data_IF_266503096039
#
_entry.id   IF_266503096039
#
_cell.length_a   1.000
_cell.length_b   1.000
_cell.length_c   1.000
_cell.angle_alpha   90.00
_cell.angle_beta   90.00
_cell.angle_gamma   90.00
#
_symmetry.space_group_name_H-M   'P 1'
#
loop_
_entity.id
_entity.type
_entity.pdbx_description
1 polymer ?
#
# COMPACT_ATOMS: atom_id res chain seq x y z
N UNK A 1 -11.62 10.65 5.28
CA UNK A 1 -10.58 10.75 5.61
C UNK A 1 -9.45 10.19 5.02
N UNK A 2 -8.43 10.84 4.29
CA UNK A 2 -7.40 10.76 3.62
C UNK A 2 -6.67 9.23 4.56
N UNK A 3 -6.37 9.61 5.11
CA UNK A 3 -5.19 8.17 6.18
C UNK A 3 -5.62 6.74 6.28
N UNK A 4 -7.36 6.82 6.46
CA UNK A 4 -8.05 5.74 6.21
C UNK A 4 -8.36 5.16 5.12
N UNK A 5 -8.31 5.98 4.29
CA UNK A 5 -8.10 4.82 2.83
C UNK A 5 -6.62 4.80 1.85
N UNK A 6 -5.65 4.92 2.47
CA UNK A 6 -4.74 4.62 2.64
C UNK A 6 -4.19 3.44 3.29
N UNK A 7 -4.88 3.15 4.44
CA UNK A 7 -5.01 2.10 5.06
C UNK A 7 -5.58 1.39 4.53
N UNK A 8 -6.95 1.04 4.03
CA UNK A 8 -7.69 0.19 2.98
C UNK A 8 -7.09 -0.28 2.11
N UNK A 9 -6.49 0.43 1.71
CA UNK A 9 -5.87 0.30 0.18
C UNK A 9 -4.21 -0.04 0.38
N UNK A 10 -3.62 -0.29 1.32
CA UNK A 10 -2.25 -1.06 1.84
C UNK A 10 -2.91 -2.39 2.11
N UNK A 11 -3.64 -2.24 2.98
CA UNK A 11 -4.21 -3.47 3.75
C UNK A 11 -4.86 -4.22 2.27
N UNK A 12 -5.85 -4.12 1.46
CA UNK A 12 -5.69 -4.62 -0.27
C UNK A 12 -4.70 -5.22 -0.33
N UNK A 13 -3.61 -4.36 -0.83
CA UNK A 13 -2.90 -4.64 -1.71
C UNK A 13 -1.58 -5.53 -0.75
N UNK A 14 -1.65 -5.78 0.25
CA UNK A 14 -1.06 -6.90 1.07
C UNK A 14 -1.81 -8.29 1.13
N UNK A 15 -2.70 -7.94 1.14
CA UNK A 15 -3.91 -9.54 1.14
C UNK A 15 -4.27 -9.80 -0.28
N UNK A 16 -3.43 -9.03 -1.24
CA UNK A 16 -3.62 -9.21 -2.47
C UNK A 16 -2.42 -10.12 -3.25
N UNK A 17 -1.53 -9.80 -2.61
CA UNK A 17 0.24 -10.48 -3.12
C UNK A 17 0.77 -11.34 -2.02
N UNK A 18 -0.03 -11.57 -0.65
CA UNK A 18 0.38 -12.54 0.26
C UNK A 18 -0.04 -13.68 0.18
N UNK A 19 1.45 -14.51 0.10
CA UNK A 19 1.69 -16.04 -0.54
C UNK A 19 1.70 -16.58 1.10
N UNK A 20 1.14 -17.55 1.85
CA UNK A 20 1.13 -18.56 3.16
C UNK A 20 2.21 -19.08 2.23
N UNK A 21 3.35 -19.75 3.42
CA UNK A 21 4.05 -20.82 2.93
C UNK A 21 5.29 -20.12 1.68
N UNK A 22 5.56 -18.36 1.67
CA UNK A 22 6.57 -18.61 0.83
C UNK A 22 7.39 -17.45 1.53
N UNK A 23 8.46 -18.08 1.77
CA UNK A 23 9.85 -17.96 2.35
C UNK A 23 10.85 -17.19 1.76
N UNK A 24 10.54 -16.23 0.79
CA UNK A 24 11.90 -16.03 -0.37
C UNK A 24 11.81 -14.71 0.79
N UNK A 25 13.24 -14.65 0.35
CA UNK A 25 13.95 -12.99 1.19
C UNK A 25 12.91 -11.60 0.61
N UNK A 26 12.56 -11.84 -0.88
CA UNK A 26 11.65 -11.05 -1.22
C UNK A 26 10.29 -10.77 -0.42
N UNK A 27 9.55 -12.31 -0.52
CA UNK A 27 8.12 -12.34 0.13
C UNK A 27 8.17 -11.52 1.77
N UNK A 28 9.31 -12.06 2.57
CA UNK A 28 10.14 -11.77 3.70
C UNK A 28 9.65 -10.33 4.07
N UNK A 29 10.98 -9.75 3.05
CA UNK A 29 11.24 -8.07 2.93
C UNK A 29 9.92 -7.10 2.70
N UNK A 30 9.33 -7.85 1.61
CA UNK A 30 8.32 -6.94 1.49
C UNK A 30 7.09 -7.17 2.10
N UNK A 31 6.48 -8.44 2.37
CA UNK A 31 5.83 -8.94 3.96
C UNK A 31 6.06 -7.20 5.18
N UNK A 32 7.14 -7.57 5.58
CA UNK A 32 7.38 -6.99 6.95
C UNK A 32 7.84 -5.49 6.65
N UNK A 33 8.29 -5.06 5.88
CA UNK A 33 8.09 -3.93 5.11
C UNK A 33 6.57 -3.10 5.10
N UNK A 34 5.85 -3.62 4.32
CA UNK A 34 4.46 -3.66 4.04
C UNK A 34 3.52 -3.10 5.60
N UNK A 35 3.76 -4.21 5.61
CA UNK A 35 2.85 -4.71 7.42
C UNK A 35 3.40 -3.07 7.92
N UNK A 36 4.73 -3.14 8.31
CA UNK A 36 5.25 -1.71 9.08
C UNK A 36 4.58 -0.45 8.59
N UNK A 37 4.72 -0.32 7.74
CA UNK A 37 4.03 0.85 6.74
C UNK A 37 2.31 0.79 7.19
N UNK A 38 1.55 -0.23 7.37
CA UNK A 38 0.02 -0.63 7.35
C UNK A 38 -0.48 -0.21 9.25
N UNK A 39 0.64 -1.15 9.78
CA UNK A 39 0.88 -0.62 11.45
C UNK A 39 0.90 0.88 11.94
N UNK A 40 1.36 1.62 11.11
CA UNK A 40 2.25 3.48 10.95
C UNK A 40 0.74 4.04 10.50
N UNK A 41 -0.07 3.59 9.48
CA UNK A 41 -1.23 3.99 8.90
C UNK A 41 -2.04 3.93 9.93
N UNK A 42 -2.21 2.66 10.70
CA UNK A 42 -3.14 2.36 11.53
C UNK A 42 -3.46 3.52 13.08
N UNK A 43 -2.45 3.40 13.57
CA UNK A 43 -2.49 3.84 14.28
C UNK A 43 -2.54 5.22 14.02
N UNK A 44 -1.60 6.08 13.50
CA UNK A 44 -2.09 7.34 12.80
C UNK A 44 -3.49 7.85 12.41
N UNK A 45 -3.98 6.68 12.00
CA UNK A 45 -5.88 7.01 11.38
C UNK A 45 -6.21 7.07 12.90
N UNK A 46 -5.99 5.82 14.08
CA UNK A 46 -6.63 6.21 15.20
C UNK A 46 -6.73 7.43 15.69
N UNK A 47 -5.38 7.90 15.60
CA UNK A 47 -5.16 9.34 16.37
C UNK A 47 -5.18 10.69 15.66
N UNK A 48 -6.11 10.63 14.18
CA UNK A 48 -6.49 11.42 13.64
C UNK A 48 -7.92 11.44 14.19
N UNK A 49 -8.47 10.51 13.93
CA UNK A 49 -9.84 10.02 14.20
C UNK A 49 -10.37 10.44 15.50
N UNK A 50 -9.50 10.87 16.64
CA UNK A 50 -9.71 10.53 17.70
C UNK A 50 -9.46 11.82 18.24
N UNK A 51 -8.71 12.60 17.89
CA UNK A 51 -8.94 14.08 17.58
C UNK A 51 -9.22 14.74 17.26
N UNK A 52 -10.09 14.76 16.05
CA UNK A 52 -10.82 15.36 15.17
C UNK A 52 -12.06 15.14 15.19
N UNK A 53 -12.66 13.86 15.46
CA UNK A 53 -13.99 13.45 14.95
C UNK A 53 -14.32 12.96 16.78
N UNK A 54 -13.51 12.98 17.69
CA UNK A 54 -13.69 12.34 19.09
C UNK A 54 -13.52 13.73 19.89
N UNK A 55 -12.83 14.82 19.06
CA UNK A 55 -12.57 15.65 19.78
C UNK A 55 -11.36 15.53 20.95
N UNK A 56 -10.57 14.41 21.06
CA UNK A 56 -9.66 14.05 22.01
C UNK A 56 -8.21 14.75 22.03
N UNK A 57 -8.37 15.66 22.83
CA UNK A 57 -7.04 16.93 22.95
C UNK A 57 -5.54 15.07 23.36
N UNK A 58 -6.37 14.65 24.04
CA UNK A 58 -4.65 13.68 24.55
C UNK A 58 -4.28 12.61 23.85
N UNK A 59 -5.07 12.31 22.29
CA UNK A 59 -5.01 11.89 20.92
C UNK A 59 -3.32 12.83 20.39
N UNK A 60 -3.35 14.43 20.20
CA UNK A 60 -2.84 15.31 19.60
C UNK A 60 -1.22 14.73 19.79
N UNK A 61 -0.82 14.92 21.12
CA UNK A 61 0.39 14.54 21.26
C UNK A 61 0.59 13.14 21.36
N UNK A 62 0.21 11.97 21.48
CA UNK A 62 0.43 10.68 22.02
C UNK A 62 1.21 9.76 20.59
N UNK A 63 2.45 9.47 21.53
CA UNK A 63 2.63 8.32 21.08
C UNK A 63 2.37 7.13 20.22
N UNK A 64 2.62 6.14 19.25
CA UNK A 64 2.21 5.11 19.20
C UNK A 64 1.77 4.01 19.89
N UNK A 65 2.63 4.08 21.21
CA UNK A 65 1.84 3.13 22.34
C UNK A 65 0.87 3.69 23.25
N UNK A 66 1.24 5.48 23.11
CA UNK A 66 -0.12 6.27 23.89
C UNK A 66 -1.54 6.14 23.38
N UNK A 67 -1.63 6.11 21.73
CA UNK A 67 -2.66 6.11 20.96
C UNK A 67 -3.04 4.90 21.23
N UNK A 68 -2.38 3.51 20.79
CA UNK A 68 -2.70 2.18 21.21
C UNK A 68 -3.33 1.97 22.09
N UNK A 69 -2.91 2.38 23.52
CA UNK A 69 -3.55 2.70 25.12
C UNK A 69 -4.75 3.18 25.14
N UNK A 70 -5.24 4.24 24.41
CA UNK A 70 -6.31 5.09 24.20
C UNK A 70 -7.26 4.40 23.52
N UNK A 71 -7.03 3.76 22.11
CA UNK A 71 -7.90 3.36 21.55
C UNK A 71 -8.51 2.22 22.12
N UNK A 72 -8.00 1.25 22.76
CA UNK A 72 -8.25 0.58 23.81
C UNK A 72 -8.95 0.89 24.41
N UNK A 73 -8.90 1.67 25.30
CA UNK A 73 -9.54 2.35 26.88
C UNK A 73 -10.52 2.61 26.11
N UNK A 74 -10.93 3.79 24.84
CA UNK A 74 -11.94 4.36 24.44
C UNK A 74 -13.22 2.82 23.65
N UNK A 75 -12.20 1.81 23.57
CA UNK A 75 -13.16 0.41 22.80
C UNK A 75 -13.17 0.86 21.19
N UNK A 76 -12.22 1.50 20.66
CA UNK A 76 -11.56 1.27 19.23
C UNK A 76 -11.34 0.29 18.67
N UNK A 77 -10.52 -0.54 19.25
CA UNK A 77 -9.75 -1.83 19.09
C UNK A 77 -9.70 -2.82 20.54
N UNK A 78 -9.96 -4.10 20.07
CA UNK A 78 -9.74 -5.17 21.33
C UNK A 78 -8.88 -5.77 21.92
N UNK A 79 -8.45 -6.10 21.32
CA UNK A 79 -6.89 -6.33 21.58
C UNK A 79 -5.84 -5.81 21.80
N UNK A 80 -5.44 -4.91 22.92
CA UNK A 80 -4.48 -3.98 23.16
C UNK A 80 -2.82 -5.07 23.03
N UNK A 81 -3.01 -6.16 23.68
CA UNK A 81 -2.02 -6.78 23.98
C UNK A 81 -1.16 -7.35 22.36
N UNK A 82 -2.25 -7.63 21.73
CA UNK A 82 -1.56 -7.78 19.85
C UNK A 82 -1.14 -6.27 19.71
N UNK A 83 -1.70 -5.46 19.85
CA UNK A 83 -1.41 -4.09 19.56
C UNK A 83 0.12 -3.72 19.80
N UNK A 84 0.24 -3.69 20.96
CA UNK A 84 1.47 -3.56 22.14
C UNK A 84 2.51 -4.79 21.15
N UNK A 85 2.20 -6.15 21.10
CA UNK A 85 3.34 -6.99 20.36
C UNK A 85 3.73 -6.69 19.25
N UNK A 86 2.57 -5.65 18.18
CA UNK A 86 3.08 -5.14 17.02
C UNK A 86 4.50 -4.21 17.30
N UNK A 87 4.22 -3.39 18.29
CA UNK A 87 5.33 -2.61 18.48
C UNK A 87 6.73 -2.84 19.15
N UNK A 88 6.41 -4.20 20.01
CA UNK A 88 8.08 -4.92 20.30
C UNK A 88 8.42 -4.99 19.13
N UNK A 89 7.69 -6.23 18.60
CA UNK A 89 8.34 -6.66 17.37
C UNK A 89 8.58 -5.96 16.27
N UNK A 90 8.06 -4.64 16.32
CA UNK A 90 9.10 -3.81 15.49
C UNK A 90 9.92 -2.96 15.73
N UNK A 91 10.29 -2.68 17.04
CA UNK A 91 11.15 -1.97 17.94
C UNK A 91 12.35 -3.16 17.99
N UNK A 92 12.12 -4.47 17.90
CA UNK A 92 13.55 -5.50 17.73
C UNK A 92 13.87 -6.00 16.14
N UNK A 93 13.46 -5.30 15.19
CA UNK A 93 12.87 -5.10 13.79
C UNK A 93 14.65 -4.01 13.38
N UNK A 94 15.62 -3.79 14.52
CA UNK A 94 16.83 -2.85 13.98
C UNK A 94 17.65 -4.25 14.39
N UNK A 95 17.67 -5.46 14.24
CA UNK A 95 18.51 -6.06 14.25
C UNK A 95 17.91 -7.58 13.01
N UNK A 96 17.27 -7.06 12.13
CA UNK A 96 16.91 -7.86 11.75
C UNK A 96 17.77 -8.39 9.70
N UNK A 97 18.89 -8.45 10.21
CA UNK A 97 19.81 -9.05 9.05
C UNK A 97 20.19 -10.32 9.88
N UNK A 98 19.05 -10.80 10.73
CA UNK A 98 18.99 -12.71 10.90
C UNK A 98 17.99 -12.42 10.25
N UNK A 99 18.17 -13.46 9.06
CA UNK A 99 16.73 -14.35 8.77
C UNK A 99 15.97 -14.65 9.24
N UNK A 100 16.30 -15.47 10.45
CA UNK A 100 15.44 -15.88 11.23
C UNK A 100 14.54 -15.25 11.96
N UNK A 101 14.79 -14.43 12.26
CA UNK A 101 13.71 -12.72 13.35
C UNK A 101 12.56 -12.49 12.17
N UNK A 102 13.21 -12.41 10.68
CA UNK A 102 11.54 -11.87 9.91
C UNK A 102 11.63 -12.84 9.46
N UNK A 103 11.39 -14.23 9.21
CA UNK A 103 10.53 -15.09 9.11
C UNK A 103 9.52 -15.34 10.51
N UNK A 104 9.68 -15.28 11.82
CA UNK A 104 8.76 -15.32 12.59
C UNK A 104 8.06 -14.18 12.77
N UNK A 105 8.65 -13.01 12.74
CA UNK A 105 8.13 -11.89 12.41
C UNK A 105 6.79 -11.85 11.20
N UNK A 106 6.98 -12.44 10.08
CA UNK A 106 6.06 -12.47 8.94
C UNK A 106 5.62 -13.75 9.18
N UNK A 107 5.64 -14.54 10.21
CA UNK A 107 4.43 -15.81 10.61
C UNK A 107 3.51 -15.00 11.44
N UNK A 108 3.84 -14.13 12.65
CA UNK A 108 2.87 -13.54 13.28
C UNK A 108 2.14 -12.25 12.72
N UNK A 109 2.68 -12.00 11.46
CA UNK A 109 1.69 -10.71 10.59
C UNK A 109 0.66 -11.66 10.08
N UNK A 110 1.17 -12.64 9.34
CA UNK A 110 0.20 -13.32 8.64
C UNK A 110 -0.93 -14.16 9.72
N UNK A 111 -0.88 -14.95 11.14
CA UNK A 111 -1.53 -15.66 11.43
C UNK A 111 -2.24 -14.57 12.53
N UNK A 112 -1.93 -13.66 12.77
CA UNK A 112 -1.90 -12.68 13.84
C UNK A 112 -2.89 -11.08 13.82
N UNK A 113 -1.60 -10.51 13.18
CA UNK A 113 -1.44 -8.87 13.11
C UNK A 113 -2.15 -8.52 11.64
N UNK A 114 -2.78 -9.06 10.80
CA UNK A 114 -3.73 -9.11 9.92
C UNK A 114 -5.01 -8.90 9.98
N UNK A 115 -5.18 -10.10 11.40
CA UNK A 115 -6.34 -9.80 11.40
C UNK A 115 -6.56 -8.60 12.58
N UNK A 116 -6.33 -8.40 13.11
CA UNK A 116 -6.07 -6.85 13.95
C UNK A 116 -6.68 -5.94 13.25
N UNK A 117 -5.63 -5.42 12.39
CA UNK A 117 -5.91 -4.86 11.41
C UNK A 117 -7.29 -4.42 10.68
N UNK A 118 -7.44 -5.62 10.36
CA UNK A 118 -8.90 -6.03 9.33
C UNK A 118 -10.34 -5.17 10.49
N UNK A 119 -10.22 -5.92 12.16
CA UNK A 119 -10.87 -5.64 12.83
C UNK A 119 -10.93 -3.88 12.58
N UNK A 120 -9.97 -3.32 12.93
CA UNK A 120 -9.87 -1.95 13.20
C UNK A 120 -10.21 -1.31 11.84
N UNK A 121 -10.04 -1.84 10.37
CA UNK A 121 -10.63 -1.13 9.27
C UNK A 121 -11.85 -1.18 9.40
N UNK A 122 -12.81 -2.63 9.89
CA UNK A 122 -14.35 -3.32 9.56
C UNK A 122 -14.81 -1.56 10.75
N UNK A 123 -14.07 -1.88 11.91
CA UNK A 123 -14.81 -0.44 12.86
C UNK A 123 -15.11 1.13 12.28
N UNK A 124 -13.51 1.68 11.45
CA UNK A 124 -13.42 2.30 11.45
C UNK A 124 -14.95 2.69 10.35
N UNK A 125 -15.00 1.99 9.33
CA UNK A 125 -15.94 1.70 8.07
C UNK A 125 -17.18 2.19 8.89
N UNK A 126 -17.54 1.80 10.22
CA UNK A 126 -18.99 2.23 10.37
C UNK A 126 -18.81 3.81 11.00
N UNK A 127 -17.75 4.49 10.95
CA UNK A 127 -17.89 5.58 11.54
C UNK A 127 -17.29 7.08 10.41
N UNK A 128 -16.29 6.75 9.45
CA UNK A 128 -15.82 6.91 8.88
C UNK A 128 -16.15 7.11 7.62
N UNK A 129 -17.28 7.84 6.88
CA UNK A 129 -17.84 7.86 5.47
C UNK A 129 -16.54 7.55 4.20
N UNK A 130 -16.38 7.03 3.28
CA UNK A 130 -15.89 6.38 2.23
C UNK A 130 -15.79 7.60 1.71
N UNK A 131 -14.27 7.85 1.45
CA UNK A 131 -13.89 9.12 0.54
C UNK A 131 -13.95 8.50 -0.64
N UNK A 132 -13.74 9.12 -1.84
CA UNK A 132 -13.63 8.34 -3.12
C UNK A 132 -12.08 9.18 -3.59
N UNK A 133 -10.95 8.50 -3.05
CA UNK A 133 -9.22 8.73 -3.74
C UNK A 133 -9.59 7.96 -5.16
N UNK A 134 -9.05 8.65 -5.81
CA UNK A 134 -8.95 8.41 -7.07
C UNK A 134 -7.83 6.82 -6.87
N UNK A 135 -8.58 6.31 -7.94
CA UNK A 135 -7.83 5.02 -7.75
C UNK A 135 -6.38 5.41 -8.79
N UNK A 136 -5.13 5.06 -7.85
CA UNK A 136 -4.20 5.66 -8.70
C UNK A 136 -3.15 4.01 -9.58
N UNK A 137 -4.08 3.31 -9.53
CA UNK A 137 -3.87 2.44 -10.50
C UNK A 137 -3.29 2.45 -11.54
N UNK A 138 -2.34 1.66 -11.96
CA UNK A 138 -1.96 1.32 -13.58
C UNK A 138 -2.95 0.77 -14.38
N UNK A 139 -3.52 1.29 -14.90
CA UNK A 139 -4.06 0.28 -15.89
C UNK A 139 -3.91 -0.94 -16.54
N UNK A 140 -4.17 -2.05 -16.40
CA UNK A 140 -3.40 -3.05 -17.42
C UNK A 140 -3.00 -3.15 -18.45
N UNK A 141 -3.42 -2.56 -19.14
CA UNK A 141 -3.65 -2.18 -20.66
C UNK A 141 -2.29 -1.23 -20.85
N UNK A 142 -2.14 -0.39 -19.86
CA UNK A 142 -0.90 0.77 -19.71
C UNK A 142 0.41 0.06 -19.73
N UNK A 143 0.62 -1.22 -18.64
CA UNK A 143 1.30 -1.88 -18.40
C UNK A 143 2.08 -3.08 -19.79
N UNK A 144 0.82 -3.21 -20.35
CA UNK A 144 0.79 -3.89 -21.56
C UNK A 144 1.67 -3.35 -22.63
N UNK A 145 0.80 -1.85 -22.93
CA UNK A 145 1.61 -1.35 -23.94
C UNK A 145 3.35 -0.48 -23.50
N UNK A 146 3.43 -0.80 -22.62
CA UNK A 146 5.01 -0.56 -22.11
C UNK A 146 5.74 -1.50 -22.51
N UNK A 147 5.33 -2.47 -22.42
CA UNK A 147 6.02 -3.99 -22.60
C UNK A 147 6.12 -3.86 -24.46
N UNK A 148 4.83 -3.68 -24.78
CA UNK A 148 4.94 -4.10 -26.53
C UNK A 148 5.64 -2.91 -27.19
N UNK A 149 6.06 -1.56 -26.17
CA UNK A 149 6.58 -0.23 -27.06
C UNK A 149 7.88 -0.83 -26.94
N UNK A 150 8.56 -1.28 -26.49
CA UNK A 150 10.11 -1.90 -26.17
C UNK A 150 10.91 -1.12 -25.49
N UNK A 151 10.18 -0.24 -24.65
CA UNK A 151 10.89 1.03 -23.78
C UNK A 151 10.98 1.02 -22.78
N UNK A 152 11.83 1.31 -21.90
CA UNK A 152 11.29 1.47 -20.74
C UNK A 152 10.02 2.25 -19.90
N UNK A 153 9.71 1.85 -18.76
CA UNK A 153 8.71 2.20 -18.53
C UNK A 153 8.46 3.99 -18.33
N UNK A 154 10.25 4.32 -17.38
CA UNK A 154 10.34 5.99 -17.43
C UNK A 154 10.32 6.89 -19.35
N UNK A 155 10.88 6.44 -19.99
CA UNK A 155 11.29 6.90 -20.80
C UNK A 155 9.49 6.62 -21.97
N UNK A 156 8.76 6.03 -21.91
CA UNK A 156 7.27 5.80 -22.28
C UNK A 156 6.37 6.68 -21.59
N UNK A 157 6.60 7.09 -20.26
CA UNK A 157 5.94 7.91 -19.02
C UNK A 157 6.16 9.24 -19.78
N UNK A 158 7.29 9.73 -20.03
CA UNK A 158 7.77 11.35 -20.50
C UNK A 158 7.31 11.20 -21.64
N UNK A 159 7.55 10.50 -22.72
CA UNK A 159 6.94 10.68 -24.39
C UNK A 159 5.58 11.05 -24.43
N UNK A 160 4.61 9.95 -23.32
CA UNK A 160 3.29 10.13 -23.40
C UNK A 160 3.16 11.64 -22.51
N UNK A 161 3.64 11.73 -21.57
CA UNK A 161 3.84 12.99 -21.07
C UNK A 161 3.65 14.23 -21.94
N UNK A 162 4.81 14.05 -22.48
CA UNK A 162 5.07 15.12 -23.90
C UNK A 162 4.29 15.52 -25.26
N UNK A 163 3.94 14.16 -24.94
CA UNK A 163 2.92 14.49 -26.24
C UNK A 163 1.13 14.92 -26.26
N UNK A 164 1.18 14.55 -24.86
CA UNK A 164 -0.48 15.04 -24.49
C UNK A 164 -0.44 16.19 -23.71
N UNK A 165 0.50 16.93 -23.49
CA UNK A 165 0.86 17.93 -22.70
C UNK A 165 0.48 18.02 -20.95
N UNK A 166 0.65 17.31 -20.39
CA UNK A 166 -0.06 16.78 -19.12
C UNK A 166 1.37 17.48 -18.10
N UNK A 167 0.88 17.83 -17.48
CA UNK A 167 1.78 18.78 -16.15
C UNK A 167 2.36 17.83 -14.83
N UNK A 168 1.30 16.68 -14.51
CA UNK A 168 2.02 15.73 -13.97
C UNK A 168 1.81 14.43 -14.63
N UNK A 169 3.24 13.26 -14.33
CA UNK A 169 3.20 11.79 -14.84
C UNK A 169 1.78 11.18 -14.27
N UNK A 170 1.03 11.06 -13.36
CA UNK A 170 -0.02 10.99 -12.88
C UNK A 170 -1.46 10.98 -13.63
N UNK A 171 -0.83 12.16 -14.29
CA UNK A 171 -2.54 12.52 -14.76
C UNK A 171 -2.39 11.43 -16.30
N UNK A 172 -1.28 11.02 -16.65
CA UNK A 172 -1.46 9.53 -17.48
C UNK A 172 -2.89 8.58 -17.47
N UNK A 173 -2.81 8.71 -16.22
CA UNK A 173 -3.39 7.31 -15.99
C UNK A 173 -5.16 7.65 -15.11
N UNK A 174 -4.99 9.24 -14.70
CA UNK A 174 -6.39 9.62 -15.12
C UNK A 174 -7.24 9.75 -16.37
N UNK A 175 -6.25 9.82 -17.80
CA UNK A 175 -6.39 9.80 -19.18
C UNK A 175 -6.55 8.92 -19.86
N UNK A 176 -5.71 7.40 -19.36
CA UNK A 176 -5.72 6.51 -19.95
C UNK A 176 -6.63 6.04 -21.03
N UNK A 177 -7.52 5.63 -20.77
CA UNK A 177 -8.61 4.95 -21.64
C UNK A 177 -8.67 6.12 -22.18
N UNK A 178 -8.76 7.40 -22.73
CA UNK A 178 -9.18 8.40 -23.79
C UNK A 178 -7.95 8.59 -24.62
N UNK A 179 -6.59 8.17 -24.42
CA UNK A 179 -5.71 8.48 -24.72
C UNK A 179 -5.21 6.92 -25.40
N UNK A 180 -5.32 5.45 -24.69
CA UNK A 180 -4.10 4.25 -25.30
C UNK A 180 -4.03 3.74 -26.49
N UNK A 181 -5.31 4.18 -27.33
CA UNK A 181 -5.36 3.50 -28.90
C UNK A 181 -4.08 4.49 -29.28
N UNK A 182 -3.83 5.60 -29.26
CA UNK A 182 -2.67 6.25 -29.84
C UNK A 182 -0.95 5.75 -29.98
N UNK A 183 -1.25 4.82 -28.91
CA UNK A 183 -0.30 3.83 -28.03
C UNK A 183 -0.36 2.28 -28.37
N UNK A 184 -1.44 1.83 -29.02
CA UNK A 184 -1.10 0.71 -29.31
C UNK A 184 -1.11 -0.14 -30.24
N UNK A 185 -0.70 0.87 -31.68
CA UNK A 185 -0.47 0.85 -32.93
C UNK A 185 1.16 0.68 -33.02
N UNK A 186 1.93 0.52 -32.04
CA UNK A 186 3.70 0.48 -32.47
C UNK A 186 3.81 -1.36 -33.03
N UNK A 187 2.93 -1.26 -33.04
CA UNK A 187 3.27 -3.57 -33.15
C UNK A 187 3.28 -3.78 -35.01
N UNK A 188 3.09 -2.42 -35.53
CA UNK A 188 3.19 -2.69 -37.05
C UNK A 188 4.50 -2.10 -37.87
N UNK A 189 5.62 -1.77 -36.48
CA UNK A 189 6.56 -1.26 -37.44
C UNK A 189 7.38 -2.16 -37.79
N UNK A 190 7.87 -2.92 -36.93
CA UNK A 190 9.04 -3.94 -37.31
C UNK A 190 9.04 -4.38 -38.56
N UNK A 191 9.85 -4.22 -40.01
CA UNK A 191 10.31 -4.79 -41.19
C UNK A 191 10.67 -6.25 -40.42
N UNK A 192 10.50 -7.21 -41.26
CA UNK A 192 11.35 -8.49 -40.78
C UNK A 192 12.86 -8.39 -41.13
N UNK A 193 13.41 -8.47 -40.12
CA UNK A 193 15.00 -8.28 -40.23
C UNK A 193 14.99 -9.61 -41.76
N UNK A 194 15.88 -8.78 -42.49
CA UNK A 194 16.84 -9.41 -43.92
C UNK A 194 17.16 -10.50 -43.22
N UNK A 195 16.84 -11.69 -43.64
CA UNK A 195 17.82 -13.15 -43.82
C UNK A 195 18.74 -12.45 -44.82
N UNK A 196 19.75 -12.21 -44.76
CA UNK A 196 20.22 -12.21 -46.18
C UNK A 196 21.01 -13.26 -46.01
N UNK A 197 21.84 -14.24 -47.35
CA UNK A 197 21.68 -15.40 -47.90
C UNK A 197 23.11 -16.24 -47.67
#
# INVERSE_FOLDING_TARGET
MKKYEQLKRLYGTITGYMKPYDFSDTMISGLTADFDRLFELSWKTLKEYMQNDLMMLEAKTGSPREIIKLAYREKLIDDEEVWIGILKDRNDDAHHYKNSAAILYMGRIMDQYMEVIKKLIDRLKEWIPAEMLPDSKIPDSFAETVQNSGMSLYAFVQKVKAENGFAREEDIFLHWDRIKEKYAKAESGRMPEKTEP
#
